data_IF_336531569484
#
_entry.id   IF_336531569484
#
_cell.length_a   1.000
_cell.length_b   1.000
_cell.length_c   1.000
_cell.angle_alpha   90.00
_cell.angle_beta   90.00
_cell.angle_gamma   90.00
#
_symmetry.space_group_name_H-M   'P 1'
#
loop_
_entity.id
_entity.type
_entity.pdbx_description
1 polymer ?
#
# COMPACT_ATOMS: atom_id res chain seq x y z
N UNK A 1 -35.86 7.26 -59.03
CA UNK A 1 -36.84 7.55 -58.61
C UNK A 1 -37.37 8.69 -57.21
N UNK A 2 -36.94 9.90 -56.65
CA UNK A 2 -37.64 11.08 -57.01
C UNK A 2 -37.00 11.42 -55.67
N UNK A 3 -35.78 12.51 -55.78
CA UNK A 3 -36.09 13.98 -54.52
C UNK A 3 -37.17 14.99 -55.31
N UNK A 4 -37.27 16.06 -54.32
CA UNK A 4 -37.38 16.74 -53.19
C UNK A 4 -38.04 16.96 -52.27
N UNK A 5 -37.73 17.91 -51.05
CA UNK A 5 -38.34 19.08 -51.04
C UNK A 5 -37.12 19.91 -50.11
N UNK A 6 -36.95 21.29 -49.88
CA UNK A 6 -36.58 22.07 -48.66
C UNK A 6 -37.66 22.86 -48.35
N UNK A 7 -37.14 23.58 -46.80
CA UNK A 7 -37.16 25.12 -46.93
C UNK A 7 -37.03 25.76 -45.11
N UNK A 8 -35.88 26.00 -45.06
CA UNK A 8 -36.10 27.05 -44.42
C UNK A 8 -37.27 27.76 -43.57
N UNK A 9 -36.61 28.14 -42.05
CA UNK A 9 -36.35 29.33 -41.79
C UNK A 9 -36.35 29.33 -40.08
N UNK A 10 -35.30 30.42 -40.14
CA UNK A 10 -36.11 31.27 -38.46
C UNK A 10 -35.54 30.74 -36.94
N UNK A 11 -35.09 31.63 -36.33
CA UNK A 11 -34.49 31.98 -35.59
C UNK A 11 -35.70 32.32 -34.65
N UNK A 12 -35.10 32.24 -33.04
CA UNK A 12 -35.70 33.14 -31.79
C UNK A 12 -34.69 32.94 -30.73
N UNK A 13 -34.30 34.01 -30.25
CA UNK A 13 -33.56 34.40 -28.88
C UNK A 13 -34.56 33.56 -27.69
N UNK A 14 -33.90 33.13 -26.86
CA UNK A 14 -34.05 33.74 -25.51
C UNK A 14 -33.66 32.29 -24.44
N UNK A 15 -32.83 32.75 -23.82
CA UNK A 15 -32.17 32.31 -22.59
C UNK A 15 -33.32 31.88 -21.40
N UNK A 16 -32.71 31.47 -20.60
CA UNK A 16 -32.89 31.18 -19.06
C UNK A 16 -31.97 30.22 -18.60
N UNK A 17 -31.19 30.52 -17.37
CA UNK A 17 -30.61 29.74 -16.79
C UNK A 17 -30.94 28.55 -16.20
N UNK A 18 -30.08 27.48 -15.45
CA UNK A 18 -30.36 26.42 -14.64
C UNK A 18 -29.54 25.45 -14.85
N UNK A 19 -28.43 25.20 -14.19
CA UNK A 19 -28.10 23.97 -13.33
C UNK A 19 -26.42 23.67 -13.55
N UNK A 20 -25.50 24.71 -13.09
CA UNK A 20 -24.48 24.06 -12.30
C UNK A 20 -24.72 22.99 -11.13
N UNK A 21 -24.30 21.90 -11.64
CA UNK A 21 -24.57 20.60 -10.52
C UNK A 21 -23.79 19.38 -11.01
N UNK A 22 -22.90 19.13 -11.39
CA UNK A 22 -22.16 17.99 -11.63
C UNK A 22 -20.59 17.86 -12.54
N UNK A 23 -19.72 19.62 -12.18
CA UNK A 23 -18.77 19.36 -12.36
C UNK A 23 -17.72 19.21 -11.56
N UNK A 24 -18.09 19.41 -9.97
CA UNK A 24 -17.43 19.39 -8.79
C UNK A 24 -16.65 18.14 -8.08
N UNK A 25 -17.46 17.36 -8.04
CA UNK A 25 -17.58 15.62 -8.22
C UNK A 25 -15.64 14.95 -8.20
N UNK A 26 -15.73 15.40 -9.24
CA UNK A 26 -14.14 14.57 -10.16
C UNK A 26 -13.14 15.38 -9.99
N UNK A 27 -12.82 16.75 -9.84
CA UNK A 27 -12.02 17.68 -9.07
C UNK A 27 -11.30 17.03 -7.40
N UNK A 28 -12.46 16.96 -7.11
CA UNK A 28 -12.64 16.65 -5.71
C UNK A 28 -11.94 15.24 -5.27
N UNK A 29 -12.55 14.48 -6.29
CA UNK A 29 -12.18 12.57 -5.84
C UNK A 29 -10.89 12.43 -6.15
N UNK A 30 -10.13 13.14 -7.07
CA UNK A 30 -8.68 13.11 -7.46
C UNK A 30 -7.69 13.88 -6.36
N UNK A 31 -8.42 14.72 -5.43
CA UNK A 31 -6.93 15.08 -4.34
C UNK A 31 -7.65 13.67 -2.80
N UNK A 32 -7.91 12.72 -3.06
CA UNK A 32 -8.17 12.03 -1.82
C UNK A 32 -8.18 10.78 -1.95
N UNK A 33 -7.17 10.23 -1.29
CA UNK A 33 -7.07 8.92 -1.63
C UNK A 33 -6.22 8.33 0.14
N UNK A 34 -6.57 7.62 0.53
CA UNK A 34 -5.58 7.28 1.72
C UNK A 34 -5.86 6.24 2.58
N UNK A 35 -5.32 5.37 3.05
CA UNK A 35 -4.97 4.38 3.74
C UNK A 35 -5.83 3.42 3.98
N UNK A 36 -5.54 2.67 4.13
CA UNK A 36 -6.10 1.35 4.56
C UNK A 36 -4.60 0.32 5.12
N UNK A 37 -4.07 0.37 5.87
CA UNK A 37 -3.04 -0.16 6.46
C UNK A 37 -2.81 -0.26 8.20
N UNK A 38 -2.24 -1.34 8.47
CA UNK A 38 -2.05 -1.63 9.78
C UNK A 38 -1.15 -1.21 10.42
N UNK A 39 -0.57 -0.63 11.16
CA UNK A 39 0.43 -0.21 12.06
C UNK A 39 0.79 -0.48 13.42
N UNK A 40 2.02 -1.07 14.05
CA UNK A 40 2.43 -1.57 15.22
C UNK A 40 2.61 -0.27 15.99
N UNK A 41 1.94 -0.66 17.24
CA UNK A 41 2.24 -0.02 18.37
C UNK A 41 3.72 0.14 18.64
N UNK A 42 4.11 1.36 19.15
CA UNK A 42 6.14 2.18 19.20
C UNK A 42 5.69 2.24 20.57
N UNK A 43 6.66 1.77 21.10
CA UNK A 43 6.92 2.18 22.46
C UNK A 43 7.37 3.15 22.65
N UNK A 44 7.44 4.67 23.00
CA UNK A 44 8.03 5.35 23.21
C UNK A 44 9.11 5.19 24.26
N UNK A 45 10.62 5.35 23.55
CA UNK A 45 12.09 4.48 24.34
C UNK A 45 12.33 6.08 24.30
N UNK A 46 12.79 6.56 26.15
CA UNK A 46 13.24 8.33 26.21
C UNK A 46 14.90 8.26 25.48
N UNK A 47 15.28 9.12 25.34
CA UNK A 47 16.64 9.61 24.59
C UNK A 47 17.47 9.64 25.38
N UNK A 48 18.01 8.25 25.92
CA UNK A 48 19.22 8.26 26.44
C UNK A 48 20.63 7.69 25.85
N UNK A 49 21.40 8.62 25.55
CA UNK A 49 22.92 8.43 24.38
C UNK A 49 23.69 7.80 25.88
N UNK A 50 23.42 6.69 25.76
CA UNK A 50 24.68 5.71 25.98
C UNK A 50 25.53 4.94 25.01
N UNK A 51 26.45 5.67 24.77
CA UNK A 51 27.78 4.61 23.96
C UNK A 51 27.77 3.58 24.65
N UNK A 52 27.24 2.47 23.88
CA UNK A 52 27.47 1.30 23.98
C UNK A 52 28.03 0.54 22.45
N UNK A 53 29.57 0.23 22.82
CA UNK A 53 30.56 -0.37 21.99
C UNK A 53 29.84 -1.61 21.42
N UNK A 54 29.98 -1.39 19.62
CA UNK A 54 28.83 -2.21 18.98
C UNK A 54 29.41 -3.67 19.42
N UNK A 55 28.27 -4.75 19.29
CA UNK A 55 28.96 -6.30 19.66
C UNK A 55 29.41 -6.51 18.50
N UNK A 56 30.24 -7.35 18.53
CA UNK A 56 31.51 -8.02 17.95
C UNK A 56 30.80 -9.19 16.82
N UNK A 57 29.54 -9.11 16.50
CA UNK A 57 29.09 -10.36 15.61
C UNK A 57 27.99 -9.97 14.83
N UNK A 58 28.15 -10.18 13.25
CA UNK A 58 26.57 -9.72 13.21
C UNK A 58 25.25 -10.36 13.29
N UNK A 59 24.67 -9.45 12.99
CA UNK A 59 23.71 -9.52 13.58
C UNK A 59 22.45 -10.04 12.99
N UNK A 60 23.28 -10.28 11.77
CA UNK A 60 22.40 -11.60 10.44
C UNK A 60 23.35 -12.03 10.12
N UNK A 61 23.49 -13.79 10.99
CA UNK A 61 24.17 -14.56 10.45
C UNK A 61 23.93 -14.92 8.79
N UNK A 62 24.53 -15.28 7.76
CA UNK A 62 24.39 -15.90 7.12
C UNK A 62 24.85 -15.27 5.89
N UNK A 63 25.15 -13.68 6.10
CA UNK A 63 25.76 -12.91 5.06
C UNK A 63 27.04 -13.52 4.93
N UNK A 64 27.72 -13.29 3.72
CA UNK A 64 29.37 -13.70 3.30
C UNK A 64 30.57 -12.68 3.88
N UNK A 65 29.13 -11.14 3.44
CA UNK A 65 30.32 -9.92 3.91
C UNK A 65 29.26 -9.51 4.82
N UNK A 66 29.70 -8.16 5.39
CA UNK A 66 28.95 -7.75 6.41
C UNK A 66 28.11 -6.70 5.21
N UNK A 67 26.35 -6.47 5.44
CA UNK A 67 25.69 -5.84 4.58
C UNK A 67 25.86 -4.66 4.87
N UNK A 68 26.14 -3.61 3.73
CA UNK A 68 25.40 -1.81 3.94
C UNK A 68 24.73 -1.54 4.20
N UNK A 69 24.09 -1.18 5.69
CA UNK A 69 22.90 -1.31 6.07
C UNK A 69 22.19 0.38 5.71
N UNK A 70 21.49 0.72 5.52
CA UNK A 70 20.76 1.88 5.45
C UNK A 70 19.33 1.86 5.77
N UNK A 71 19.53 3.14 6.42
CA UNK A 71 17.83 3.90 7.43
C UNK A 71 16.57 3.13 5.98
N UNK A 72 15.43 3.00 6.82
CA UNK A 72 14.77 2.69 6.39
C UNK A 72 13.41 3.23 7.09
N UNK A 73 12.10 4.29 6.48
CA UNK A 73 11.32 4.45 6.88
C UNK A 73 10.11 3.62 6.84
N UNK A 74 9.82 3.20 8.09
CA UNK A 74 8.41 2.35 7.84
C UNK A 74 7.35 3.32 8.40
N UNK A 75 6.18 3.62 7.19
CA UNK A 75 5.26 4.78 6.98
C UNK A 75 4.00 3.71 7.47
N UNK A 76 3.00 4.31 6.87
CA UNK A 76 1.75 3.78 7.42
C UNK A 76 1.36 2.33 6.70
N UNK A 77 0.56 1.42 7.52
CA UNK A 77 0.52 0.45 7.02
C UNK A 77 2.02 -0.75 6.43
N UNK A 78 2.71 -0.44 7.36
CA UNK A 78 4.32 -1.28 7.55
C UNK A 78 4.77 -0.59 6.07
N UNK A 79 4.24 -0.01 5.42
CA UNK A 79 5.28 0.67 3.57
C UNK A 79 6.61 1.12 3.87
N UNK A 80 7.63 0.53 3.24
CA UNK A 80 8.96 0.55 3.47
C UNK A 80 9.03 1.80 1.99
N UNK A 81 9.47 2.74 2.43
CA UNK A 81 10.23 3.91 2.19
C UNK A 81 12.12 3.94 2.34
N UNK A 82 12.36 4.07 1.39
CA UNK A 82 14.15 3.86 0.95
C UNK A 82 14.60 5.55 0.67
N UNK A 83 15.49 6.03 0.91
CA UNK A 83 16.18 6.78 0.48
C UNK A 83 16.74 6.72 -1.26
N UNK A 84 16.54 7.45 -2.07
CA UNK A 84 17.10 7.22 -3.40
C UNK A 84 16.98 8.08 -4.15
N UNK A 85 17.68 7.89 -5.38
CA UNK A 85 18.09 9.04 -6.12
C UNK A 85 17.69 8.60 -7.72
N UNK A 86 16.50 9.62 -8.33
CA UNK A 86 16.42 9.41 -9.61
C UNK A 86 16.82 10.60 -10.85
N UNK A 87 17.43 9.95 -11.48
CA UNK A 87 18.87 11.09 -12.52
C UNK A 87 19.37 11.82 -11.86
N UNK A 88 20.10 11.42 -11.00
CA UNK A 88 20.55 12.46 -9.54
C UNK A 88 19.85 13.17 -8.46
N UNK A 89 18.73 13.04 -8.83
CA UNK A 89 17.59 14.04 -7.48
C UNK A 89 17.26 13.33 -6.65
N UNK A 90 17.54 13.70 -5.57
CA UNK A 90 17.00 13.18 -4.26
C UNK A 90 15.74 12.91 -3.67
N UNK A 91 15.41 11.95 -3.53
CA UNK A 91 13.92 11.30 -3.46
C UNK A 91 13.56 10.32 -2.39
N UNK A 92 12.30 9.67 -1.93
CA UNK A 92 12.23 8.69 -1.14
C UNK A 92 11.24 7.59 -2.41
N UNK A 93 11.87 6.03 -2.25
CA UNK A 93 10.97 5.28 -3.18
C UNK A 93 9.98 4.46 -2.23
N UNK A 94 9.33 3.95 -2.55
CA UNK A 94 8.48 2.78 -1.98
C UNK A 94 9.12 1.73 -2.54
N UNK A 95 9.45 0.59 -1.62
CA UNK A 95 10.23 -0.61 -2.31
C UNK A 95 8.88 -1.72 -3.24
N UNK A 96 8.70 -2.21 -3.80
CA UNK A 96 6.88 -2.57 -4.33
C UNK A 96 7.65 -3.78 -5.57
N UNK A 97 7.70 -4.82 -4.69
CA UNK A 97 7.79 -5.92 -5.53
C UNK A 97 6.32 -6.94 -6.37
N UNK A 98 5.19 -6.11 -5.63
CA UNK A 98 4.22 -6.59 -6.75
C UNK A 98 4.32 -5.43 -7.63
N UNK A 99 5.07 -4.82 -7.95
CA UNK A 99 5.14 -4.34 -9.41
C UNK A 99 6.43 -4.81 -10.26
N UNK A 100 6.00 -4.66 -11.15
CA UNK A 100 7.61 -5.53 -12.21
C UNK A 100 7.99 -4.52 -12.84
N UNK A 101 7.42 -3.42 -12.78
CA UNK A 101 8.20 -2.15 -13.09
C UNK A 101 8.72 -0.87 -12.12
N UNK A 102 9.54 -0.51 -12.23
CA UNK A 102 9.69 0.85 -11.63
C UNK A 102 8.45 2.18 -12.34
N UNK A 103 8.05 2.56 -11.13
CA UNK A 103 6.92 3.77 -12.11
C UNK A 103 7.14 5.42 -11.40
N UNK A 104 7.02 6.11 -11.43
CA UNK A 104 7.75 7.70 -11.90
C UNK A 104 6.02 8.40 -11.63
N UNK A 105 6.47 9.32 -10.85
CA UNK A 105 5.14 10.13 -10.36
C UNK A 105 5.16 11.30 -11.87
N UNK A 106 3.98 11.65 -12.40
CA UNK A 106 4.18 12.90 -13.25
C UNK A 106 4.89 14.04 -13.43
N UNK A 107 4.88 14.66 -11.79
CA UNK A 107 5.65 15.71 -11.34
C UNK A 107 6.96 15.31 -11.19
N UNK A 108 7.30 14.14 -11.06
CA UNK A 108 9.16 13.89 -10.78
C UNK A 108 9.57 13.63 -12.17
N UNK A 109 8.54 12.98 -13.00
CA UNK A 109 8.94 12.93 -14.52
C UNK A 109 9.07 14.55 -15.19
N UNK A 110 8.22 15.29 -14.91
CA UNK A 110 7.98 16.35 -15.53
C UNK A 110 9.29 17.25 -14.99
N UNK A 111 9.42 17.12 -13.49
CA UNK A 111 10.86 17.93 -12.91
C UNK A 111 12.06 17.37 -13.45
N UNK A 112 11.80 16.43 -13.79
CA UNK A 112 13.45 15.51 -14.73
C UNK A 112 13.40 16.19 -16.27
N UNK A 113 12.77 16.75 -16.96
CA UNK A 113 12.42 16.78 -17.97
C UNK A 113 12.17 16.14 -18.82
N UNK A 114 11.29 15.04 -18.62
CA UNK A 114 11.42 13.72 -19.34
C UNK A 114 9.61 13.93 -20.22
N UNK A 115 10.20 14.00 -21.23
CA UNK A 115 9.26 15.21 -22.58
C UNK A 115 8.73 13.85 -23.25
N UNK A 116 9.53 12.81 -23.46
CA UNK A 116 9.29 11.94 -24.97
C UNK A 116 9.01 10.82 -24.22
N UNK A 117 7.59 10.98 -23.66
CA UNK A 117 6.81 9.62 -23.28
C UNK A 117 6.02 8.74 -24.09
N UNK A 118 6.45 7.67 -24.12
CA UNK A 118 5.66 6.57 -25.33
C UNK A 118 4.60 6.33 -24.52
N UNK A 119 2.67 6.84 -25.18
CA UNK A 119 1.51 6.30 -24.40
C UNK A 119 1.72 4.76 -24.42
N UNK A 120 0.55 4.19 -23.08
CA UNK A 120 0.44 3.05 -22.70
C UNK A 120 -1.04 2.98 -22.00
N UNK A 121 -1.07 1.71 -21.91
CA UNK A 121 -2.09 1.10 -21.04
C UNK A 121 -1.55 -0.19 -20.01
N UNK A 122 -1.61 -0.36 -19.04
CA UNK A 122 -0.80 -1.10 -18.07
C UNK A 122 -1.88 -1.57 -17.12
N UNK A 123 -1.74 -3.07 -16.75
CA UNK A 123 -3.08 -3.29 -16.26
C UNK A 123 -2.14 -3.55 -14.50
N UNK A 124 -3.19 -2.58 -13.94
CA UNK A 124 -2.74 -2.92 -12.46
C UNK A 124 -3.42 -4.22 -11.54
N UNK A 125 -3.87 -4.45 -10.06
CA UNK A 125 -4.18 -5.24 -9.75
C UNK A 125 -5.60 -5.65 -10.17
N UNK A 126 -6.41 -4.11 -10.22
CA UNK A 126 -7.85 -4.38 -10.64
C UNK A 126 -8.48 -3.94 -12.06
N UNK A 127 -7.69 -3.40 -13.17
CA UNK A 127 -8.25 -1.99 -13.93
C UNK A 127 -6.86 -2.07 -14.57
N UNK A 128 -6.84 -1.28 -15.89
CA UNK A 128 -6.01 -0.55 -16.77
C UNK A 128 -5.88 0.62 -15.99
N UNK A 129 -4.65 1.50 -16.21
CA UNK A 129 -4.05 2.84 -15.94
C UNK A 129 -3.30 3.27 -17.07
N UNK A 130 -4.36 4.29 -17.76
CA UNK A 130 -3.32 5.33 -19.25
C UNK A 130 -1.58 5.70 -18.68
N UNK A 131 -0.70 5.47 -18.82
CA UNK A 131 0.86 5.50 -18.66
C UNK A 131 1.54 6.62 -19.92
N UNK A 132 2.48 6.51 -19.52
CA UNK A 132 3.58 7.08 -20.25
C UNK A 132 4.87 6.05 -20.01
N UNK A 133 5.41 5.60 -21.13
CA UNK A 133 6.75 5.18 -20.73
C UNK A 133 8.21 6.16 -20.78
N UNK A 134 9.07 5.93 -20.40
CA UNK A 134 10.42 6.81 -20.18
C UNK A 134 11.51 5.59 -20.51
N UNK A 135 12.71 5.89 -20.90
CA UNK A 135 13.42 5.09 -21.15
C UNK A 135 15.08 5.31 -20.59
N UNK A 136 16.05 4.80 -19.95
CA UNK A 136 17.02 4.64 -20.09
C UNK A 136 17.13 5.77 -18.78
N UNK A 137 16.64 5.05 -17.35
CA UNK A 137 16.14 5.88 -16.63
C UNK A 137 17.35 5.75 -15.10
N UNK A 138 18.02 6.33 -15.25
CA UNK A 138 18.45 6.04 -13.71
C UNK A 138 18.34 5.96 -12.72
N UNK A 139 18.48 5.25 -11.71
CA UNK A 139 18.05 4.96 -10.30
C UNK A 139 19.67 4.75 -9.34
N UNK A 140 19.79 5.41 -8.11
CA UNK A 140 20.63 5.20 -7.34
C UNK A 140 19.49 4.55 -6.00
N UNK A 141 20.16 3.35 -5.48
CA UNK A 141 19.51 3.00 -4.38
C UNK A 141 20.57 1.96 -3.51
N UNK A 142 21.07 2.56 -2.63
CA UNK A 142 21.81 1.95 -1.33
C UNK A 142 23.25 1.87 -2.36
N UNK A 143 23.11 3.12 -2.76
CA UNK A 143 24.66 3.49 -3.42
C UNK A 143 24.69 2.65 -4.61
N UNK A 144 23.80 1.85 -4.88
CA UNK A 144 24.19 0.73 -6.37
C UNK A 144 23.35 1.84 -7.34
N UNK A 145 23.87 1.69 -8.20
CA UNK A 145 23.28 2.44 -9.55
C UNK A 145 22.45 1.60 -10.28
N UNK A 146 21.34 1.72 -11.10
CA UNK A 146 20.88 0.84 -11.79
C UNK A 146 20.24 2.02 -13.02
N UNK A 147 20.22 1.29 -14.35
CA UNK A 147 20.00 1.56 -15.26
C UNK A 147 18.47 0.82 -15.87
N UNK A 148 17.66 1.68 -15.74
CA UNK A 148 16.39 0.90 -15.78
C UNK A 148 16.43 1.08 -17.42
N UNK A 149 16.13 0.19 -18.55
CA UNK A 149 15.12 0.33 -19.67
C UNK A 149 14.55 1.21 -19.86
N UNK A 150 13.47 0.69 -19.07
CA UNK A 150 12.20 2.07 -19.38
C UNK A 150 12.01 1.81 -17.66
N UNK A 151 11.22 2.88 -17.31
CA UNK A 151 10.42 3.17 -16.14
C UNK A 151 9.16 3.60 -16.49
N UNK A 152 7.46 3.06 -15.90
CA UNK A 152 6.29 4.00 -16.25
C UNK A 152 6.14 5.27 -15.46
N UNK A 153 5.71 6.35 -16.21
CA UNK A 153 5.43 7.64 -15.80
C UNK A 153 3.64 7.52 -15.61
N UNK A 154 3.01 7.38 -14.15
CA UNK A 154 1.47 7.16 -14.07
C UNK A 154 1.16 8.34 -12.57
N UNK A 155 0.01 8.67 -12.26
CA UNK A 155 0.04 9.40 -11.42
C UNK A 155 -0.49 8.10 -10.38
N UNK A 156 0.78 9.13 -9.59
CA UNK A 156 0.91 8.52 -8.07
C UNK A 156 -0.05 9.78 -7.12
N UNK A 157 -0.72 10.18 -7.15
CA UNK A 157 -1.62 11.33 -6.39
C UNK A 157 -2.45 10.48 -5.35
N UNK A 158 -3.05 9.16 -5.96
CA UNK A 158 -3.92 8.33 -5.38
C UNK A 158 -3.51 7.38 -4.15
N UNK A 159 -2.01 7.32 -4.50
CA UNK A 159 -0.62 6.43 -3.29
C UNK A 159 -0.32 7.77 -2.62
N UNK A 160 0.09 8.86 -3.20
CA UNK A 160 0.74 9.82 -2.46
C UNK A 160 -0.20 10.43 -0.92
N UNK A 161 -1.77 10.23 -1.60
CA UNK A 161 -2.85 10.91 -0.69
C UNK A 161 -2.54 9.91 0.10
N UNK A 162 -2.77 8.08 -0.18
CA UNK A 162 -2.68 7.50 1.12
C UNK A 162 -1.42 6.93 2.13
N UNK A 163 0.07 7.94 1.35
CA UNK A 163 0.64 8.19 2.72
C UNK A 163 1.12 9.37 3.45
N UNK A 164 -0.50 10.45 3.11
CA UNK A 164 -0.08 11.49 3.64
C UNK A 164 0.96 12.39 3.43
N UNK A 165 1.86 12.34 2.08
CA UNK A 165 3.01 12.65 1.35
C UNK A 165 3.21 12.58 -0.17
N UNK A 166 4.32 13.49 -0.73
CA UNK A 166 4.03 12.80 -2.02
C UNK A 166 4.81 11.72 -2.12
N UNK A 167 4.71 10.74 -2.99
CA UNK A 167 5.13 9.78 -3.38
C UNK A 167 5.49 9.91 -4.93
N UNK A 168 6.59 10.16 -4.88
CA UNK A 168 7.69 10.18 -6.73
C UNK A 168 7.87 9.56 -7.41
N UNK A 169 8.38 7.90 -6.50
CA UNK A 169 8.33 6.86 -7.28
C UNK A 169 8.11 5.26 -6.12
N UNK A 170 8.20 4.17 -7.33
CA UNK A 170 7.82 2.99 -6.65
C UNK A 170 9.15 2.15 -7.44
N UNK A 171 9.95 1.63 -6.61
CA UNK A 171 10.86 0.86 -7.26
C UNK A 171 10.04 -0.65 -7.35
N UNK A 172 9.93 -0.97 -8.03
CA UNK A 172 9.55 -2.57 -8.88
C UNK A 172 10.66 -3.77 -8.75
N UNK A 173 10.07 -4.64 -9.13
CA UNK A 173 11.26 -6.06 -9.60
C UNK A 173 12.35 -5.61 -10.45
N UNK A 174 11.95 -5.15 -11.45
CA UNK A 174 13.46 -4.68 -12.22
C UNK A 174 14.80 -4.04 -11.37
N UNK A 175 14.11 -3.37 -10.43
CA UNK A 175 15.58 -3.00 -9.69
C UNK A 175 15.72 -3.97 -8.55
N UNK A 176 14.67 -4.66 -7.52
CA UNK A 176 14.75 -5.53 -6.42
C UNK A 176 15.51 -6.63 -7.22
N UNK A 177 15.12 -7.17 -8.16
CA UNK A 177 15.39 -8.47 -8.56
C UNK A 177 17.16 -8.36 -9.32
N UNK A 178 17.76 -7.50 -9.20
CA UNK A 178 19.14 -7.11 -9.61
C UNK A 178 19.94 -7.46 -8.53
N UNK A 179 20.10 -8.14 -7.09
CA UNK A 179 20.34 -8.37 -6.32
C UNK A 179 19.86 -9.28 -5.32
N UNK A 180 20.07 -8.94 -4.00
CA UNK A 180 19.75 -9.39 -2.50
C UNK A 180 19.75 -8.86 -1.73
N UNK A 181 17.59 -8.31 -1.43
CA UNK A 181 17.58 -7.48 -0.57
C UNK A 181 17.44 -7.94 0.75
N UNK A 182 17.99 -7.05 1.72
CA UNK A 182 17.12 -7.51 3.06
C UNK A 182 17.19 -6.54 3.78
N UNK A 183 15.91 -6.72 4.42
CA UNK A 183 14.98 -5.84 5.24
C UNK A 183 14.65 -6.39 6.91
N UNK A 184 15.11 -5.36 7.42
CA UNK A 184 15.48 -5.29 9.10
C UNK A 184 14.39 -4.61 9.20
N UNK A 185 12.96 -5.13 9.96
CA UNK A 185 12.05 -4.12 10.38
C UNK A 185 12.19 -4.16 12.07
N UNK A 186 12.77 -4.67 12.59
CA UNK A 186 13.29 -4.36 13.97
C UNK A 186 14.45 -3.17 13.83
N UNK A 187 15.32 -3.21 13.22
CA UNK A 187 16.19 -1.74 13.16
C UNK A 187 15.71 -0.74 12.28
N UNK A 188 14.84 -0.82 11.26
CA UNK A 188 13.64 0.29 10.17
C UNK A 188 15.52 0.66 9.23
N UNK A 189 15.99 -0.69 9.25
CA UNK A 189 16.82 -0.70 7.95
C UNK A 189 16.94 -2.17 6.83
N UNK A 190 17.68 -1.85 5.50
CA UNK A 190 17.47 -2.30 4.53
C UNK A 190 19.11 -2.68 3.85
N UNK A 191 19.23 -3.38 3.19
CA UNK A 191 20.34 -3.75 2.80
C UNK A 191 20.39 -4.38 1.32
N UNK A 192 21.05 -3.74 0.53
CA UNK A 192 21.33 -4.04 -0.92
C UNK A 192 22.56 -4.98 -1.38
N UNK A 193 22.78 -6.01 -1.97
CA UNK A 193 23.85 -6.70 -2.13
C UNK A 193 23.62 -7.33 -2.85
N UNK A 194 24.86 -8.68 -3.38
CA UNK A 194 24.75 -9.15 -5.32
C UNK A 194 23.61 -10.20 -4.68
N UNK A 195 23.00 -11.40 -5.53
CA UNK A 195 22.88 -12.46 -5.67
C UNK A 195 24.00 -13.47 -5.12
N UNK A 196 23.34 -13.86 -4.38
CA UNK A 196 24.24 -15.56 -3.67
C UNK A 196 24.92 -14.66 -2.25
N UNK A 197 24.93 -13.55 -1.92
CA UNK A 197 25.45 -12.85 -0.63
C UNK A 197 24.76 -13.52 0.62
N UNK A 198 23.52 -14.19 0.50
CA UNK A 198 23.03 -14.46 1.73
C UNK A 198 22.61 -16.28 1.53
N UNK A 199 23.10 -16.96 2.20
CA UNK A 199 23.00 -18.28 2.53
C UNK A 199 21.77 -19.19 3.59
N UNK A 200 21.21 -18.09 4.06
CA UNK A 200 20.38 -18.38 5.62
C UNK A 200 20.87 -18.67 6.68
N UNK A 201 20.88 -19.32 7.56
CA UNK A 201 21.34 -19.80 8.74
C UNK A 201 20.01 -20.00 9.66
N UNK A 202 20.23 -20.32 10.85
CA UNK A 202 19.74 -20.59 12.24
C UNK A 202 18.74 -19.43 12.69
N UNK A 203 17.05 -20.15 13.05
CA UNK A 203 16.30 -19.31 12.69
C UNK A 203 15.58 -18.71 11.26
N UNK A 204 16.07 -18.74 10.38
CA UNK A 204 15.59 -18.42 8.96
C UNK A 204 14.92 -19.92 8.32
N UNK A 205 13.92 -19.49 8.09
CA UNK A 205 13.03 -20.17 7.25
C UNK A 205 13.23 -19.86 5.62
N UNK A 206 13.72 -21.21 4.70
CA UNK A 206 13.83 -20.44 3.23
C UNK A 206 12.25 -20.75 2.34
N UNK A 207 11.73 -20.20 1.71
CA UNK A 207 11.14 -20.54 0.47
C UNK A 207 11.31 -20.03 -0.74
N UNK A 208 10.81 -20.81 -1.62
CA UNK A 208 10.98 -21.02 -3.38
C UNK A 208 10.26 -19.67 -3.70
N UNK A 209 11.05 -18.54 -4.25
CA UNK A 209 10.38 -17.89 -4.59
C UNK A 209 9.84 -17.83 -6.31
N UNK A 210 8.72 -18.22 -7.23
CA UNK A 210 8.25 -17.95 -8.41
C UNK A 210 8.20 -16.98 -9.24
N UNK A 211 8.41 -17.07 -10.49
CA UNK A 211 7.77 -16.15 -11.61
C UNK A 211 6.22 -16.21 -11.73
N UNK A 212 5.41 -15.55 -11.73
CA UNK A 212 4.27 -15.71 -12.52
C UNK A 212 4.21 -15.13 -14.03
N UNK A 213 3.20 -15.16 -14.78
CA UNK A 213 2.99 -14.67 -16.14
C UNK A 213 3.24 -13.55 -16.62
N UNK A 214 3.39 -12.71 -15.38
CA UNK A 214 3.47 -10.43 -15.77
C UNK A 214 5.09 -10.77 -15.02
N UNK A 215 6.10 -11.69 -14.51
CA UNK A 215 6.94 -11.22 -13.39
C UNK A 215 6.30 -11.08 -12.11
N UNK A 216 5.49 -11.10 -11.50
CA UNK A 216 5.14 -11.04 -10.57
C UNK A 216 6.04 -11.93 -9.50
N UNK A 217 6.42 -11.85 -8.36
CA UNK A 217 6.92 -12.68 -7.27
C UNK A 217 6.16 -13.04 -6.98
N UNK A 218 5.89 -14.43 -6.70
CA UNK A 218 5.19 -15.83 -5.87
C UNK A 218 5.81 -16.44 -4.81
N UNK A 219 5.13 -16.41 -3.64
CA UNK A 219 5.17 -17.63 -2.77
C UNK A 219 4.02 -18.18 -2.72
N UNK A 220 3.87 -19.52 -1.79
CA UNK A 220 2.99 -19.64 -1.54
C UNK A 220 2.50 -20.15 0.11
N UNK A 221 1.17 -19.91 0.26
CA UNK A 221 0.92 -20.01 1.54
C UNK A 221 -0.79 -20.46 1.64
N UNK A 222 -0.74 -20.96 2.85
CA UNK A 222 -1.95 -21.82 3.09
C UNK A 222 -2.87 -20.68 3.67
N UNK A 223 -4.37 -20.68 3.41
CA UNK A 223 -5.48 -20.09 3.93
C UNK A 223 -6.81 -20.55 4.85
N UNK A 224 -6.74 -19.80 5.66
CA UNK A 224 -7.82 -20.85 6.91
C UNK A 224 -7.47 -22.45 6.63
N UNK A 225 -6.35 -23.13 6.64
CA UNK A 225 -5.51 -24.42 6.69
C UNK A 225 -5.28 -25.45 5.51
N UNK A 226 -5.99 -24.86 3.88
CA UNK A 226 -6.40 -25.04 3.34
C UNK A 226 -4.99 -25.36 2.43
N UNK A 227 -4.43 -26.31 1.20
CA UNK A 227 -3.59 -26.72 0.62
C UNK A 227 -2.92 -25.41 0.09
N UNK A 228 -1.31 -25.41 0.40
CA UNK A 228 -0.81 -23.70 -0.56
C UNK A 228 -1.05 -23.59 -1.64
N UNK A 229 -1.65 -22.20 -1.80
CA UNK A 229 -1.94 -21.43 -2.72
C UNK A 229 -0.88 -20.46 -3.20
N UNK A 230 -1.31 -20.08 -4.22
CA UNK A 230 0.20 -18.94 -4.92
C UNK A 230 -0.39 -17.79 -4.69
N UNK A 231 0.09 -16.57 -4.03
CA UNK A 231 0.34 -15.61 -3.76
C UNK A 231 1.37 -14.63 -4.15
N UNK A 232 0.87 -13.46 -4.53
CA UNK A 232 1.73 -12.52 -4.77
C UNK A 232 2.44 -11.79 -3.78
N UNK A 233 3.92 -12.11 -3.79
CA UNK A 233 4.71 -11.41 -2.53
C UNK A 233 4.67 -9.54 -2.96
N UNK A 234 4.05 -8.97 -2.24
CA UNK A 234 3.79 -7.37 -2.32
C UNK A 234 3.81 -6.42 -1.25
N UNK A 235 5.04 -5.97 -1.22
CA UNK A 235 5.99 -5.18 -0.37
C UNK A 235 5.49 -3.49 -0.47
N UNK A 236 4.62 -3.04 -1.70
CA UNK A 236 4.14 -2.06 -2.02
C UNK A 236 2.69 -2.40 -1.65
N UNK A 237 2.19 -3.10 -0.52
CA UNK A 237 0.36 -3.12 -0.49
C UNK A 237 0.63 -2.78 0.78
N UNK A 238 -0.12 -1.88 1.51
CA UNK A 238 -0.84 -1.82 2.49
C UNK A 238 -1.72 -2.66 3.37
N UNK A 239 -2.08 -3.87 2.75
CA UNK A 239 -3.38 -4.42 3.41
C UNK A 239 -2.32 -5.78 3.66
N UNK A 240 -2.93 -6.60 4.50
CA UNK A 240 -2.27 -7.52 5.12
C UNK A 240 -2.64 -8.79 4.05
N UNK A 241 -3.41 -9.06 3.38
CA UNK A 241 -3.94 -10.21 2.56
C UNK A 241 -5.37 -9.22 1.49
N UNK A 242 -4.98 -9.16 -0.16
CA UNK A 242 -6.21 -9.07 -0.82
C UNK A 242 -6.54 -10.81 -1.43
N UNK A 243 -7.52 -11.01 -1.87
CA UNK A 243 -7.74 -12.12 -2.32
C UNK A 243 -8.57 -11.66 -3.90
N UNK A 244 -8.25 -12.66 -4.58
CA UNK A 244 -9.80 -12.47 -6.05
C UNK A 244 -10.80 -12.96 -5.04
N UNK A 245 -12.11 -12.32 -5.62
CA UNK A 245 -13.65 -12.47 -5.22
C UNK A 245 -13.83 -14.30 -5.43
N UNK A 246 -13.20 -14.52 -6.68
CA UNK A 246 -13.29 -15.89 -7.29
C UNK A 246 -13.10 -17.17 -6.07
N UNK A 247 -11.98 -16.68 -5.83
CA UNK A 247 -11.10 -17.60 -4.88
C UNK A 247 -12.00 -17.68 -3.21
N UNK A 248 -12.28 -16.31 -2.99
CA UNK A 248 -13.03 -16.49 -1.63
C UNK A 248 -14.57 -16.90 -1.84
N UNK A 249 -15.06 -17.10 -2.63
CA UNK A 249 -16.70 -17.72 -2.97
C UNK A 249 -16.52 -19.39 -3.40
N UNK A 250 -14.85 -20.04 -4.42
CA UNK A 250 -14.75 -20.93 -4.19
C UNK A 250 -14.51 -21.85 -3.19
N UNK A 251 -13.78 -20.79 -2.34
CA UNK A 251 -13.39 -21.50 -0.66
C UNK A 251 -14.00 -21.38 0.26
N UNK A 252 -15.30 -20.76 0.10
CA UNK A 252 -16.52 -20.91 0.60
C UNK A 252 -15.92 -19.51 1.94
N UNK A 253 -14.65 -18.79 2.07
CA UNK A 253 -14.36 -18.07 3.01
C UNK A 253 -14.64 -17.18 3.88
N UNK A 254 -16.34 -16.27 3.06
CA UNK A 254 -16.99 -15.86 3.59
C UNK A 254 -18.06 -16.76 4.72
N UNK A 255 -18.38 -17.63 4.73
CA UNK A 255 -19.05 -18.57 5.35
C UNK A 255 -19.52 -18.01 6.43
N UNK A 256 -20.82 -17.83 7.73
CA UNK A 256 -21.01 -17.25 8.62
C UNK A 256 -19.73 -16.34 9.35
N UNK A 257 -19.67 -14.99 8.58
CA UNK A 257 -18.32 -14.16 8.80
C UNK A 257 -19.37 -12.81 8.40
N UNK A 258 -19.30 -11.97 9.15
CA UNK A 258 -19.27 -10.57 9.11
C UNK A 258 -18.33 -10.17 7.88
N UNK A 259 -19.24 -9.25 7.13
CA UNK A 259 -18.15 -8.84 5.86
C UNK A 259 -18.69 -6.96 5.75
N UNK A 260 -17.56 -6.35 5.59
CA UNK A 260 -17.89 -4.87 5.16
C UNK A 260 -17.51 -4.93 3.57
N UNK A 261 -16.92 -3.19 3.55
CA UNK A 261 -16.82 -2.25 2.72
C UNK A 261 -15.14 -1.63 3.07
N UNK A 262 -14.32 -1.57 2.15
CA UNK A 262 -13.28 -0.83 2.26
C UNK A 262 -12.89 -0.11 0.99
N UNK A 263 -12.14 1.33 1.19
CA UNK A 263 -12.01 1.74 0.05
C UNK A 263 -9.95 1.53 -0.23
N UNK A 264 -9.77 1.06 -1.61
CA UNK A 264 -8.33 0.86 -1.66
C UNK A 264 -8.17 1.37 -2.90
N UNK A 265 -6.78 2.00 -2.64
CA UNK A 265 -6.02 2.85 -3.68
C UNK A 265 -5.10 1.95 -4.23
N UNK A 266 -5.02 2.85 -5.64
CA UNK A 266 -3.89 2.42 -6.30
C UNK A 266 -3.99 2.86 -7.78
N UNK A 267 -2.73 2.54 -8.69
CA UNK A 267 -2.37 3.44 -9.82
C UNK A 267 -3.79 3.28 -10.89
N UNK A 268 -4.40 2.82 -10.30
CA UNK A 268 -6.11 2.85 -11.38
C UNK A 268 -6.80 3.74 -10.39
N UNK A 269 -6.94 4.44 -9.39
CA UNK A 269 -7.11 5.21 -8.49
C UNK A 269 -7.94 4.76 -7.48
N UNK A 270 -9.02 5.05 -6.45
CA UNK A 270 -9.92 4.06 -5.72
C UNK A 270 -11.13 3.02 -6.14
N UNK A 271 -11.33 2.22 -5.11
CA UNK A 271 -12.13 1.30 -5.41
C UNK A 271 -12.45 1.23 -4.13
N UNK A 272 -13.97 0.57 -4.16
CA UNK A 272 -14.88 0.09 -2.86
C UNK A 272 -14.50 -1.55 -2.93
N UNK A 273 -14.01 -1.99 -2.33
CA UNK A 273 -13.88 -3.35 -2.15
C UNK A 273 -14.59 -3.69 -1.14
N UNK A 274 -14.99 -5.35 -0.76
CA UNK A 274 -15.63 -6.24 0.60
C UNK A 274 -14.31 -6.26 1.07
N UNK A 275 -14.17 -6.21 2.57
CA UNK A 275 -13.56 -6.21 4.03
C UNK A 275 -14.36 -7.87 4.58
N UNK A 276 -13.35 -8.36 5.24
CA UNK A 276 -13.82 -9.53 5.53
C UNK A 276 -12.39 -9.82 6.79
N UNK A 277 -12.70 -10.64 7.62
CA UNK A 277 -11.43 -11.55 8.10
C UNK A 277 -11.57 -13.25 7.78
N UNK A 278 -9.88 -13.29 7.60
CA UNK A 278 -9.84 -14.67 7.19
C UNK A 278 -9.22 -15.15 8.48
N UNK A 279 -9.46 -16.65 8.71
CA UNK A 279 -8.82 -17.03 10.41
C UNK A 279 -7.47 -17.23 10.67
N UNK A 280 -7.14 -17.63 9.34
CA UNK A 280 -5.69 -17.78 9.32
C UNK A 280 -4.84 -17.28 7.83
N UNK A 281 -4.07 -17.31 8.14
CA UNK A 281 -2.65 -17.45 7.09
C UNK A 281 -0.99 -18.06 7.09
N UNK A 282 -0.88 -18.75 7.04
CA UNK A 282 0.18 -19.74 7.01
C UNK A 282 1.28 -19.73 5.95
N UNK A 283 2.49 -19.15 6.18
CA UNK A 283 3.97 -18.80 5.54
C UNK A 283 5.14 -19.93 5.76
N UNK A 284 5.10 -20.99 5.02
CA UNK A 284 6.11 -21.61 5.66
C UNK A 284 5.88 -22.60 7.09
N UNK A 285 4.79 -22.52 7.22
CA UNK A 285 4.34 -23.50 8.87
C UNK A 285 4.21 -21.80 9.88
N UNK A 286 4.72 -20.88 9.49
CA UNK A 286 4.30 -19.90 10.68
C UNK A 286 2.96 -18.94 10.62
N UNK A 287 2.42 -19.91 11.34
CA UNK A 287 0.70 -18.94 11.21
C UNK A 287 0.39 -17.73 11.67
N UNK A 288 -0.02 -16.59 11.19
CA UNK A 288 -1.04 -15.48 11.57
C UNK A 288 -2.32 -15.60 11.21
N UNK A 289 -2.54 -15.55 12.38
CA UNK A 289 -4.62 -15.08 13.05
C UNK A 289 -5.23 -14.06 13.32
N UNK A 290 -6.50 -14.15 12.04
CA UNK A 290 -7.11 -12.64 12.36
C UNK A 290 -6.77 -12.01 11.40
N UNK A 291 -7.05 -12.39 10.42
CA UNK A 291 -5.69 -11.84 9.26
C UNK A 291 -7.50 -11.18 8.03
N UNK A 292 -6.90 -9.29 8.70
CA UNK A 292 -7.89 -8.72 7.92
C UNK A 292 -7.59 -8.68 6.00
N UNK A 293 -8.43 -9.00 5.49
CA UNK A 293 -8.65 -9.65 3.91
C UNK A 293 -9.14 -8.78 2.91
N UNK A 294 -8.97 -8.12 1.84
CA UNK A 294 -9.92 -7.44 0.72
C UNK A 294 -10.47 -8.61 -0.15
N UNK A 295 -11.32 -8.94 -0.65
CA UNK A 295 -11.87 -9.39 -2.01
C UNK A 295 -11.95 -8.44 -3.01
N UNK A 296 -11.45 -8.33 -4.04
CA UNK A 296 -10.98 -8.04 -4.74
C UNK A 296 -12.06 -8.74 -6.24
N UNK A 297 -13.50 -7.94 -6.61
CA UNK A 297 -14.03 -8.55 -7.74
C UNK A 297 -13.40 -8.82 -9.41
N UNK A 298 -12.08 -7.75 -9.43
CA UNK A 298 -11.01 -7.93 -10.49
C UNK A 298 -10.00 -7.99 -10.28
N UNK A 299 -9.36 -9.25 -10.37
CA UNK A 299 -8.19 -9.79 -10.19
C UNK A 299 -7.49 -9.73 -11.26
N UNK A 300 -6.57 -9.70 -11.08
CA UNK A 300 -5.90 -8.62 -13.26
C UNK A 300 -4.75 -10.45 -13.35
N UNK A 301 -3.86 -10.55 -12.14
CA UNK A 301 -2.78 -11.63 -11.91
C UNK A 301 -3.69 -13.26 -12.50
N UNK A 302 -2.88 -13.98 -13.51
CA UNK A 302 -3.48 -15.31 -13.61
C UNK A 302 -2.81 -16.31 -13.47
N UNK A 303 -1.82 -16.24 -12.66
CA UNK A 303 -0.80 -16.81 -12.16
C UNK A 303 -1.01 -16.87 -10.13
N UNK A 304 -2.32 -15.72 -9.66
CA UNK A 304 -1.98 -15.83 -8.05
C UNK A 304 -3.74 -15.87 -7.87
N UNK A 305 -3.81 -16.34 -6.96
CA UNK A 305 -5.29 -15.97 -6.35
C UNK A 305 -5.46 -14.68 -5.70
N UNK A 306 -4.44 -13.76 -5.35
CA UNK A 306 -4.54 -12.84 -3.97
C UNK A 306 -2.78 -12.56 -4.23
N UNK A 307 -2.72 -11.05 -3.21
CA UNK A 307 -1.18 -10.99 -2.35
C UNK A 307 -1.13 -10.74 -1.33
N UNK A 308 -0.09 -11.43 -0.13
CA UNK A 308 0.47 -11.36 0.74
C UNK A 308 1.47 -9.59 0.83
N UNK A 309 0.89 -9.01 1.71
CA UNK A 309 1.45 -6.93 1.77
C UNK A 309 1.71 -7.10 3.39
N UNK A 310 2.44 -6.11 3.28
CA UNK A 310 3.59 -5.80 4.65
C UNK A 310 2.82 -5.51 5.60
N UNK A 311 1.77 -5.53 6.29
CA UNK A 311 1.10 -6.08 7.49
C UNK A 311 1.59 -7.25 7.89
N UNK A 312 1.36 -8.56 7.04
CA UNK A 312 1.59 -9.72 7.44
C UNK A 312 3.58 -9.97 7.11
N UNK A 313 3.58 -9.36 6.02
CA UNK A 313 5.14 -9.61 5.81
C UNK A 313 6.17 -8.84 6.76
N UNK A 314 5.87 -7.78 7.28
CA UNK A 314 6.44 -7.41 8.15
C UNK A 314 6.18 -7.78 9.71
N UNK A 315 5.80 -9.02 10.18
CA UNK A 315 5.91 -9.63 11.35
C UNK A 315 7.36 -10.77 10.89
N UNK A 316 8.27 -10.31 9.82
CA UNK A 316 9.47 -11.27 10.09
C UNK A 316 10.62 -9.97 9.56
N UNK A 317 11.81 -10.56 9.55
CA UNK A 317 13.07 -10.52 8.98
C UNK A 317 13.24 -10.85 7.48
N UNK A 318 13.22 -10.22 6.61
CA UNK A 318 13.45 -10.84 4.95
C UNK A 318 14.34 -10.78 4.51
N UNK A 319 14.82 -11.52 3.60
CA UNK A 319 15.69 -11.35 2.37
C UNK A 319 15.41 -12.43 1.58
N UNK A 320 15.23 -11.41 -0.04
CA UNK A 320 14.88 -11.79 -0.61
C UNK A 320 15.48 -11.71 -2.34
N UNK A 321 16.22 -12.94 -2.57
CA UNK A 321 16.93 -13.12 -3.88
C UNK A 321 16.07 -13.75 -4.90
N UNK A 322 16.47 -12.64 -5.91
CA UNK A 322 15.39 -13.15 -7.10
C UNK A 322 16.09 -13.54 -8.34
N UNK A 323 16.91 -13.44 -8.35
CA UNK A 323 17.57 -14.00 -9.56
C UNK A 323 17.99 -15.46 -8.73
N UNK A 324 18.11 -15.99 -7.23
CA UNK A 324 18.28 -17.41 -7.23
C UNK A 324 16.83 -18.13 -6.92
N UNK A 325 15.86 -16.88 -7.08
CA UNK A 325 14.71 -17.73 -6.80
C UNK A 325 14.20 -17.99 -5.24
N UNK A 326 14.62 -17.14 -4.37
CA UNK A 326 14.53 -17.51 -2.39
C UNK A 326 14.11 -16.50 -1.91
N UNK A 327 13.47 -16.72 -1.02
CA UNK A 327 12.94 -16.15 0.15
C UNK A 327 13.08 -16.61 1.29
N UNK A 328 13.94 -15.73 2.51
CA UNK A 328 14.16 -15.99 3.65
C UNK A 328 13.55 -15.34 4.29
N UNK A 329 12.87 -16.19 5.28
CA UNK A 329 12.01 -15.22 6.46
C UNK A 329 12.19 -15.44 7.86
N UNK A 330 12.19 -15.13 8.86
CA UNK A 330 12.66 -15.01 10.03
C UNK A 330 11.94 -14.15 11.15
N UNK A 331 10.78 -15.04 12.00
CA UNK A 331 9.55 -14.11 12.66
C UNK A 331 10.54 -13.12 13.46
N UNK A 332 9.97 -11.87 13.88
CA UNK A 332 10.73 -11.00 15.16
C UNK A 332 9.14 -11.34 16.02
N UNK A 333 10.01 -11.96 17.39
CA UNK A 333 9.33 -12.91 18.31
C UNK A 333 8.19 -11.59 19.18
N UNK A 334 8.27 -10.40 19.19
CA UNK A 334 7.38 -9.74 19.39
C UNK A 334 6.17 -9.11 18.46
N UNK A 335 6.66 -8.87 17.20
CA UNK A 335 5.64 -8.59 16.41
C UNK A 335 4.68 -9.71 15.64
N UNK A 336 5.23 -11.07 15.77
CA UNK A 336 4.37 -12.18 15.54
C UNK A 336 3.33 -12.50 16.69
N UNK A 337 3.66 -12.35 17.39
CA UNK A 337 2.92 -12.36 18.41
C UNK A 337 1.64 -11.37 19.19
N UNK A 338 1.99 -10.11 17.78
CA UNK A 338 0.49 -8.89 17.95
C UNK A 338 -0.97 -9.57 17.51
N UNK A 339 -1.86 -9.33 17.63
CA UNK A 339 -2.74 -9.08 16.63
C UNK A 339 -2.44 -8.50 15.50
N UNK A 340 -3.16 -8.84 14.16
CA UNK A 340 -3.06 -7.83 13.33
C UNK A 340 -4.33 -6.88 13.25
N UNK A 341 -3.25 -5.21 13.02
CA UNK A 341 -4.22 -4.15 13.57
C UNK A 341 -5.32 -4.43 12.34
N UNK A 342 -7.23 -4.15 12.97
CA UNK A 342 -7.75 -4.18 12.58
C UNK A 342 -8.93 -2.81 12.09
N UNK A 343 -9.09 -2.17 11.36
CA UNK A 343 -9.98 -0.99 11.31
C UNK A 343 -11.22 -1.18 12.04
N UNK A 344 -11.86 -0.21 13.13
CA UNK A 344 -13.01 -0.54 13.84
C UNK A 344 -13.73 1.19 13.60
N UNK A 345 -13.22 1.92 12.67
CA UNK A 345 -14.04 2.90 12.84
C UNK A 345 -14.62 2.95 11.71
N UNK A 346 -14.53 2.17 10.52
CA UNK A 346 -15.36 1.93 9.50
C UNK A 346 -15.48 3.49 8.18
N UNK A 347 -14.35 3.95 8.53
CA UNK A 347 -13.85 5.22 7.95
C UNK A 347 -12.55 4.89 7.44
N UNK A 348 -13.44 5.18 5.84
CA UNK A 348 -12.40 5.48 4.75
C UNK A 348 -11.80 6.79 4.61
N UNK A 349 -10.33 7.07 4.89
CA UNK A 349 -10.17 8.57 5.24
C UNK A 349 -8.82 8.49 3.92
N UNK A 350 -9.19 9.93 3.72
CA UNK A 350 -7.53 11.42 3.25
C UNK A 350 -7.04 11.83 3.90
N UNK A 351 -5.61 11.86 4.17
CA UNK A 351 -5.10 12.80 5.02
C UNK A 351 -4.14 13.74 3.63
N UNK A 352 -5.15 14.99 4.28
CA UNK A 352 -3.67 16.05 3.86
C UNK A 352 -3.15 16.90 5.14
N UNK A 353 -1.59 17.74 4.38
CA UNK A 353 -1.24 18.24 5.42
C UNK A 353 -1.96 18.86 6.69
N UNK A 354 -3.26 19.11 6.91
CA UNK A 354 -4.21 19.65 7.65
C UNK A 354 -5.61 19.38 7.82
N UNK A 355 -5.94 18.25 7.10
CA UNK A 355 -7.15 17.48 7.45
C UNK A 355 -7.57 16.28 6.92
N UNK A 356 -8.07 15.28 7.18
CA UNK A 356 -8.60 14.09 6.87
C UNK A 356 -10.18 14.44 6.36
N UNK A 357 -10.45 13.60 4.99
CA UNK A 357 -11.34 14.12 4.33
C UNK A 357 -12.00 12.27 4.58
N UNK A 358 -13.54 11.99 4.97
CA UNK A 358 -13.81 11.12 4.77
C UNK A 358 -14.45 10.59 3.08
N UNK A 359 -13.84 9.49 2.71
CA UNK A 359 -13.49 9.18 1.14
C UNK A 359 -14.83 8.54 0.73
N UNK A 360 -15.19 7.50 1.85
CA UNK A 360 -15.69 5.85 2.38
C UNK A 360 -16.52 5.78 3.50
N UNK A 361 -17.62 5.51 3.37
CA UNK A 361 -18.03 4.74 5.04
C UNK A 361 -18.40 3.44 5.21
N UNK A 362 -18.06 2.67 5.61
CA UNK A 362 -18.55 1.29 5.30
C UNK A 362 -19.59 0.99 5.60
N UNK A 363 -20.38 -0.26 5.21
CA UNK A 363 -20.97 -0.64 5.53
C UNK A 363 -21.45 -1.52 6.96
N UNK A 364 -22.44 -0.82 7.85
CA UNK A 364 -22.31 -1.71 9.09
C UNK A 364 -21.69 -1.19 10.22
N UNK A 365 -20.92 -0.26 9.60
CA UNK A 365 -19.81 0.30 10.91
C UNK A 365 -20.11 0.91 11.78
N UNK A 366 -18.78 1.74 13.01
CA UNK A 366 -19.39 2.35 13.59
C UNK A 366 -19.93 4.00 13.10
N UNK A 367 -19.04 4.53 12.09
CA UNK A 367 -19.18 5.16 11.05
C UNK A 367 -20.48 5.66 10.71
N UNK A 368 -20.73 4.43 9.94
CA UNK A 368 -22.12 4.42 9.37
C UNK A 368 -23.12 4.55 10.28
N UNK A 369 -22.97 4.03 11.71
CA UNK A 369 -24.18 4.40 12.65
C UNK A 369 -24.06 5.47 13.22
N UNK A 370 -22.99 5.78 13.29
CA UNK A 370 -22.45 7.70 13.60
C UNK A 370 -23.39 8.71 12.40
N UNK A 371 -23.69 8.37 11.70
CA UNK A 371 -24.07 9.17 10.32
C UNK A 371 -22.97 10.27 9.76
N UNK A 372 -21.72 9.35 9.75
CA UNK A 372 -21.00 10.29 9.00
C UNK A 372 -20.81 9.51 6.70
N UNK A 373 -20.38 11.14 6.94
CA UNK A 373 -20.88 10.93 5.05
C UNK A 373 -19.66 11.20 4.20
N UNK A 374 -19.60 10.95 3.42
CA UNK A 374 -18.11 11.37 1.82
C UNK A 374 -18.30 12.82 2.17
N UNK A 375 -16.87 13.16 2.32
CA UNK A 375 -16.97 14.42 2.10
C UNK A 375 -16.27 15.21 3.56
N UNK A 376 -16.98 14.52 4.35
CA UNK A 376 -16.98 14.94 5.88
C UNK A 376 -15.02 15.35 6.21
N UNK A 377 -15.05 16.60 6.94
CA UNK A 377 -13.89 16.70 6.89
C UNK A 377 -13.00 16.76 8.64
N UNK A 378 -12.05 16.37 8.74
CA UNK A 378 -11.77 16.20 10.20
C UNK A 378 -10.44 17.05 10.27
N UNK A 379 -10.03 17.86 11.02
CA UNK A 379 -9.05 18.59 11.46
C UNK A 379 -8.37 18.46 12.63
N UNK A 380 -9.17 17.54 13.68
CA UNK A 380 -8.50 17.38 14.90
C UNK A 380 -9.07 15.99 15.26
N UNK A 381 -7.77 15.19 16.06
CA UNK A 381 -8.42 13.90 16.98
C UNK A 381 -8.24 13.95 18.22
N UNK A 382 -8.57 13.95 19.51
CA UNK A 382 -8.59 13.99 20.40
C UNK A 382 -7.75 15.38 21.13
N UNK A 383 -8.50 16.23 20.32
CA UNK A 383 -7.78 17.70 20.83
C UNK A 383 -6.30 17.74 19.76
N UNK A 384 -5.58 16.79 19.00
CA UNK A 384 -4.63 17.12 18.57
C UNK A 384 -4.80 17.51 17.07
N UNK A 385 -4.46 18.51 16.34
CA UNK A 385 -5.04 18.71 15.31
C UNK A 385 -4.31 18.11 14.18
N UNK A 386 -4.52 17.78 12.80
CA UNK A 386 -4.02 17.15 11.75
C UNK A 386 -2.95 18.00 10.89
N UNK A 387 -1.88 17.74 11.16
CA UNK A 387 -0.83 18.55 10.30
C UNK A 387 0.05 17.18 9.17
N UNK A 388 1.20 17.52 9.42
CA UNK A 388 2.42 17.03 8.03
C UNK A 388 2.72 15.75 9.10
N UNK A 389 2.51 15.51 10.45
CA UNK A 389 3.13 14.48 11.55
C UNK A 389 2.23 13.54 11.58
N UNK A 390 0.96 13.48 11.12
CA UNK A 390 0.06 12.28 11.45
C UNK A 390 0.15 11.50 11.04
N UNK A 391 1.12 11.17 9.49
CA UNK A 391 1.36 9.86 9.15
C UNK A 391 2.44 9.53 9.59
N UNK A 392 3.15 10.30 10.33
CA UNK A 392 5.02 9.29 11.23
C UNK A 392 4.38 9.44 12.59
N UNK A 393 3.63 9.67 13.31
CA UNK A 393 3.43 9.49 14.52
C UNK A 393 2.49 8.41 14.75
N UNK A 394 2.10 8.41 15.78
CA UNK A 394 1.01 7.34 16.35
C UNK A 394 -0.25 7.44 16.17
N UNK A 395 -0.62 9.00 15.63
CA UNK A 395 -2.30 9.96 15.45
C UNK A 395 -3.62 9.04 14.57
N UNK A 396 -2.02 8.17 13.54
CA UNK A 396 -2.82 7.75 12.48
C UNK A 396 -3.34 6.48 12.79
N UNK A 397 -3.11 5.71 13.93
CA UNK A 397 -3.46 4.65 14.30
C UNK A 397 -4.99 4.57 15.16
N UNK A 398 -5.15 5.94 15.80
CA UNK A 398 -6.58 5.99 16.22
C UNK A 398 -7.90 5.23 15.68
N UNK A 399 -7.69 4.59 14.59
CA UNK A 399 -9.00 3.56 14.20
C UNK A 399 -8.79 2.46 14.34
N UNK A 400 -7.32 1.73 14.67
CA UNK A 400 -7.44 0.65 15.14
C UNK A 400 -6.97 -0.28 17.02
N UNK A 401 -8.03 1.28 17.57
CA UNK A 401 -8.06 0.95 18.94
C UNK A 401 -8.90 0.13 19.41
N UNK A 402 -8.94 -0.23 20.75
CA UNK A 402 -9.79 -1.14 21.47
C UNK A 402 -10.91 -0.83 20.78
N UNK A 403 -12.33 -2.08 21.28
CA UNK A 403 -13.30 -1.74 20.86
C UNK A 403 -13.76 -1.44 22.10
N UNK A 404 -14.81 -0.51 21.54
CA UNK A 404 -15.69 0.43 22.89
C UNK A 404 -14.64 1.53 23.01
N UNK A 405 -13.61 1.85 22.60
CA UNK A 405 -12.71 3.33 22.55
C UNK A 405 -13.45 4.19 21.74
N UNK A 406 -13.40 5.71 22.33
CA UNK A 406 -14.29 6.75 22.48
C UNK A 406 -12.99 7.71 21.75
N UNK A 407 -13.18 7.93 20.26
CA UNK A 407 -12.38 8.70 19.49
C UNK A 407 -13.12 10.13 19.17
N UNK A 408 -12.46 11.46 19.85
CA UNK A 408 -13.42 12.63 19.26
C UNK A 408 -12.70 13.22 18.38
N UNK A 409 -13.53 13.80 17.14
CA UNK A 409 -13.12 14.05 16.20
C UNK A 409 -13.75 15.72 15.66
N UNK A 410 -12.99 16.52 15.46
CA UNK A 410 -13.04 17.81 15.70
C UNK A 410 -13.44 18.21 13.62
N UNK A 411 -14.63 18.44 13.34
CA UNK A 411 -14.82 18.81 11.95
C UNK A 411 -13.87 20.32 11.26
N UNK A 412 -13.81 20.70 10.10
CA UNK A 412 -13.39 21.79 9.64
C UNK A 412 -14.37 23.45 9.91
N UNK A 413 -15.66 22.38 10.08
CA UNK A 413 -16.92 23.81 10.73
C UNK A 413 -16.77 24.03 12.09
N UNK A 414 -15.91 23.44 13.13
CA UNK A 414 -15.57 23.27 14.39
C UNK A 414 -16.84 22.22 14.96
N UNK A 415 -17.36 21.78 14.50
CA UNK A 415 -18.63 20.90 15.16
C UNK A 415 -17.58 19.50 15.56
N UNK A 416 -18.09 19.10 16.83
CA UNK A 416 -17.53 17.63 17.04
C UNK A 416 -17.91 16.48 17.36
N UNK A 417 -17.54 15.87 16.90
CA UNK A 417 -18.37 14.06 16.45
C UNK A 417 -17.40 13.06 17.62
N UNK A 418 -18.45 11.93 17.73
CA UNK A 418 -17.52 11.12 18.94
C UNK A 418 -17.95 10.16 17.92
N UNK A 419 -16.79 8.95 18.01
CA UNK A 419 -17.15 7.79 17.36
C UNK A 419 -16.45 6.69 18.26
N UNK A 420 -17.46 5.49 18.08
CA UNK A 420 -17.20 4.53 19.79
C UNK A 420 -16.99 3.65 18.15
N UNK A 421 -15.35 2.86 18.65
CA UNK A 421 -14.42 2.24 17.85
C UNK A 421 -15.50 0.72 18.69
N UNK A 422 -15.42 -0.45 16.88
CA UNK A 422 -15.83 -1.14 17.44
C UNK A 422 -15.68 -2.13 15.78
N UNK A 423 -15.96 -4.03 16.37
CA UNK A 423 -15.75 -4.89 15.12
C UNK A 423 -16.63 -4.69 14.59
N UNK A 424 -16.92 -4.59 13.08
CA UNK A 424 -17.83 -4.91 11.90
C UNK A 424 -18.00 -5.71 10.67
N UNK A 425 -16.91 -6.17 10.93
CA UNK A 425 -17.00 -6.91 9.93
C UNK A 425 -15.79 -8.33 10.39
#
# INVERSE_FOLDING_TARGET
MGCPFRHRGRSGKDGVDGGDGAATTDVDRRRILKQLGVGLLGASIPTGVVGSKAPSGSDWPGFAEHPSWRPLEVGTGDTLLAPTKVAGVDTEAILDTGSGASIISWPLAAKLGMANLEPRRIAGLSGKAAVGLVHNVEVTLADQVHVLPFAVVADLGAISAAYGRPIHIMLGADVLASGCVALDFGKRRFAFGRSGSFAGGEGWTTLTLEHGARQELLVHASVNGSEPVPLMLDTGSSSALMLSAAFVEERNLLANKASSTAALGGVEGVQIVRTFTTDSVSLAGISTRVVPTLALDRWASVSTVGNIGMPLLGQFDIVLDVTLGRLWIRPIPHRSRLPMLKDRSGLGIAASPTDLTVIHVAVGSPAAQGGWTVGDRVVALNGFPIDTSYTRGALWQWRYGRPGEVVKLTLADGAMRTLKLADYY
#
